data_IF_673613245353
#
_entry.id   IF_673613245353
#
_cell.length_a   1.000
_cell.length_b   1.000
_cell.length_c   1.000
_cell.angle_alpha   90.00
_cell.angle_beta   90.00
_cell.angle_gamma   90.00
#
_symmetry.space_group_name_H-M   'P 1'
#
loop_
_entity.id
_entity.type
_entity.pdbx_description
1 polymer ?
#
# COMPACT_ATOMS: atom_id res chain seq x y z
N UNK A 1 -24.73 23.57 34.30
CA UNK A 1 -24.50 22.59 33.53
C UNK A 1 -24.15 22.50 32.62
N UNK A 2 -23.02 23.15 31.76
CA UNK A 2 -22.98 23.13 30.30
C UNK A 2 -23.02 21.68 29.61
N UNK A 3 -23.93 21.84 28.63
CA UNK A 3 -24.29 20.53 27.71
C UNK A 3 -22.80 20.73 27.01
N UNK A 4 -22.33 19.59 27.72
CA UNK A 4 -20.79 18.69 26.45
C UNK A 4 -22.36 18.21 25.22
N UNK A 5 -22.51 19.21 24.53
CA UNK A 5 -23.01 18.43 22.96
C UNK A 5 -21.04 18.42 22.05
N UNK A 6 -20.40 17.48 22.34
CA UNK A 6 -18.90 17.90 21.75
C UNK A 6 -19.29 18.32 20.56
N UNK A 7 -18.76 19.71 20.22
CA UNK A 7 -18.44 20.53 18.73
C UNK A 7 -17.75 19.99 17.92
N UNK A 8 -16.98 18.61 18.33
CA UNK A 8 -16.50 17.59 17.69
C UNK A 8 -16.99 16.70 16.81
N UNK A 9 -18.52 15.87 17.16
CA UNK A 9 -19.60 15.66 16.60
C UNK A 9 -20.23 16.16 15.21
N UNK A 10 -19.89 17.84 15.18
CA UNK A 10 -19.88 18.16 13.84
C UNK A 10 -18.77 18.42 12.91
N UNK A 11 -17.77 18.34 13.62
CA UNK A 11 -16.32 18.15 12.67
C UNK A 11 -15.33 17.22 12.35
N UNK A 12 -14.66 17.20 11.12
CA UNK A 12 -14.04 15.73 10.85
C UNK A 12 -12.79 15.54 11.58
N UNK A 13 -12.70 15.48 12.77
CA UNK A 13 -11.29 14.60 13.35
C UNK A 13 -11.06 13.54 13.60
N UNK A 14 -11.72 12.50 13.27
CA UNK A 14 -10.93 11.27 12.87
C UNK A 14 -9.67 11.14 11.81
N UNK A 15 -9.81 11.96 11.06
CA UNK A 15 -8.52 11.79 10.05
C UNK A 15 -7.51 12.41 10.13
N UNK A 16 -7.19 13.18 11.27
CA UNK A 16 -6.20 13.87 12.15
C UNK A 16 -6.17 15.16 11.54
N UNK A 17 -6.96 15.76 12.07
CA UNK A 17 -7.48 17.61 11.36
C UNK A 17 -5.99 18.30 12.14
N UNK A 18 -4.97 18.98 11.58
CA UNK A 18 -4.05 19.99 12.12
C UNK A 18 -4.42 20.95 13.25
N UNK A 19 -5.49 20.96 13.72
CA UNK A 19 -5.82 21.12 14.76
C UNK A 19 -4.76 21.35 16.12
N UNK A 20 -4.90 22.59 16.90
CA UNK A 20 -4.40 22.83 18.09
C UNK A 20 -4.49 21.74 19.45
N UNK A 21 -4.20 20.94 20.07
CA UNK A 21 -4.31 20.27 21.17
C UNK A 21 -4.95 20.74 21.98
N UNK A 22 -6.69 20.47 22.05
CA UNK A 22 -7.56 21.30 22.83
C UNK A 22 -7.21 20.41 24.35
N UNK A 23 -6.40 21.26 25.58
CA UNK A 23 -6.40 20.36 26.66
C UNK A 23 -7.88 20.49 27.47
N UNK A 24 -8.44 21.21 27.30
CA UNK A 24 -9.25 20.99 28.09
C UNK A 24 -10.38 20.14 27.78
N UNK A 25 -10.82 19.57 26.48
CA UNK A 25 -11.50 19.17 25.73
C UNK A 25 -11.02 17.52 26.02
N UNK A 26 -10.07 17.10 25.85
CA UNK A 26 -9.28 16.26 26.45
C UNK A 26 -9.56 15.34 28.25
N UNK A 27 -9.35 16.38 29.02
CA UNK A 27 -9.77 16.31 30.41
C UNK A 27 -11.38 15.84 30.53
N UNK A 28 -12.05 16.53 29.77
CA UNK A 28 -13.59 16.56 29.57
C UNK A 28 -14.21 15.13 29.15
N UNK A 29 -12.89 14.65 28.33
CA UNK A 29 -13.57 13.85 27.35
C UNK A 29 -13.20 11.99 28.48
N UNK A 30 -11.95 12.34 28.56
CA UNK A 30 -11.74 11.29 30.10
C UNK A 30 -12.93 10.75 30.48
N UNK A 31 -14.15 11.04 31.24
CA UNK A 31 -15.35 10.85 31.41
C UNK A 31 -16.09 10.13 30.48
N UNK A 32 -16.15 10.41 29.35
CA UNK A 32 -17.08 9.89 28.53
C UNK A 32 -16.29 8.87 27.20
N UNK A 33 -15.03 8.43 28.12
CA UNK A 33 -14.26 7.94 26.97
C UNK A 33 -15.20 6.39 26.17
N UNK A 34 -15.72 5.81 26.97
CA UNK A 34 -16.58 4.85 27.12
C UNK A 34 -17.44 4.81 25.85
N UNK A 35 -18.05 6.16 26.12
CA UNK A 35 -19.21 6.02 25.50
C UNK A 35 -18.73 6.86 24.18
N UNK A 36 -17.56 7.35 23.97
CA UNK A 36 -17.21 7.74 22.56
C UNK A 36 -16.72 6.39 21.77
N UNK A 37 -15.88 5.26 22.56
CA UNK A 37 -15.43 4.25 21.55
C UNK A 37 -16.59 3.49 21.54
N UNK A 38 -17.65 3.25 22.43
CA UNK A 38 -18.59 2.64 21.94
C UNK A 38 -19.51 3.34 20.65
N UNK A 39 -19.44 4.76 20.75
CA UNK A 39 -20.00 5.42 19.22
C UNK A 39 -19.14 4.79 17.87
N UNK A 40 -18.18 4.93 18.09
CA UNK A 40 -16.75 4.54 17.65
C UNK A 40 -17.04 2.89 17.00
N UNK A 41 -17.04 2.21 17.43
CA UNK A 41 -17.59 1.05 17.01
C UNK A 41 -18.84 0.20 16.68
N UNK A 42 -20.09 0.95 16.73
CA UNK A 42 -21.49 0.86 16.47
C UNK A 42 -21.32 1.74 15.28
N UNK A 43 -20.97 2.52 14.80
CA UNK A 43 -20.62 3.64 13.22
C UNK A 43 -19.79 2.96 12.14
N UNK A 44 -18.77 2.03 12.80
CA UNK A 44 -17.90 1.81 11.97
C UNK A 44 -17.89 0.07 11.75
N UNK A 45 -18.49 -0.65 12.75
CA UNK A 45 -18.33 -1.85 12.92
C UNK A 45 -20.31 -2.68 13.16
N UNK A 46 -20.97 -1.80 13.00
CA UNK A 46 -22.61 -1.90 13.22
C UNK A 46 -22.61 -2.69 14.70
N UNK A 47 -22.07 -2.68 15.63
CA UNK A 47 -22.03 -3.47 16.77
C UNK A 47 -22.89 -2.80 17.61
N UNK A 48 -23.43 -4.00 18.31
CA UNK A 48 -25.01 -3.59 19.44
C UNK A 48 -23.94 -3.68 21.08
N UNK A 49 -24.39 -3.02 21.96
CA UNK A 49 -24.26 -2.42 22.91
C UNK A 49 -23.91 -3.60 23.76
N UNK A 50 -24.05 -5.10 24.01
CA UNK A 50 -23.96 -6.50 24.26
C UNK A 50 -22.72 -6.54 23.78
N UNK A 51 -22.47 -6.34 22.50
CA UNK A 51 -21.22 -7.41 21.70
C UNK A 51 -20.01 -5.87 22.35
N UNK A 52 -20.53 -5.34 22.30
CA UNK A 52 -19.01 -3.80 22.43
C UNK A 52 -18.68 -3.95 24.31
N UNK A 53 -19.81 -4.22 24.87
CA UNK A 53 -19.75 -4.79 26.57
C UNK A 53 -18.70 -6.13 26.56
N UNK A 54 -19.13 -7.26 25.48
CA UNK A 54 -18.59 -8.29 25.80
C UNK A 54 -16.88 -8.43 25.51
N UNK A 55 -16.45 -7.33 24.71
CA UNK A 55 -14.85 -7.38 24.34
C UNK A 55 -14.30 -7.40 25.58
N UNK A 56 -13.18 -7.03 25.73
CA UNK A 56 -12.39 -7.02 26.97
C UNK A 56 -11.59 -5.87 26.10
N UNK A 57 -11.12 -4.54 26.65
CA UNK A 57 -9.94 -3.78 26.54
C UNK A 57 -9.04 -4.01 25.31
N UNK A 58 -8.23 -5.20 25.67
CA UNK A 58 -7.24 -5.45 25.12
C UNK A 58 -7.89 -5.60 23.41
N UNK A 59 -9.08 -6.39 23.20
CA UNK A 59 -9.53 -6.75 21.79
C UNK A 59 -10.56 -5.18 21.50
N UNK A 60 -10.31 -4.49 21.79
CA UNK A 60 -10.63 -3.01 21.14
C UNK A 60 -9.76 -2.22 20.73
N UNK A 61 -8.95 -2.17 21.69
CA UNK A 61 -7.31 -1.79 20.62
C UNK A 61 -7.35 -2.31 19.96
N UNK A 62 -6.95 -3.94 19.83
CA UNK A 62 -6.80 -4.48 18.09
C UNK A 62 -7.71 -4.28 17.49
N UNK A 63 -8.71 -3.80 17.46
CA UNK A 63 -9.69 -3.45 16.45
C UNK A 63 -9.41 -2.48 16.00
N UNK A 64 -9.57 -1.30 16.87
CA UNK A 64 -9.27 0.03 16.00
C UNK A 64 -7.95 0.44 15.52
N UNK A 65 -6.98 -0.32 16.04
CA UNK A 65 -5.94 -0.67 15.18
C UNK A 65 -5.84 -1.48 13.95
N UNK A 66 -6.45 -2.49 13.84
CA UNK A 66 -6.55 -3.13 12.54
C UNK A 66 -7.41 -2.18 11.50
N UNK A 67 -8.51 -1.33 12.10
CA UNK A 67 -9.43 -0.62 11.29
C UNK A 67 -8.53 1.13 10.94
N UNK A 68 -7.75 1.13 11.95
CA UNK A 68 -6.47 2.33 11.45
C UNK A 68 -5.40 1.99 9.94
N UNK A 69 -5.27 0.67 10.35
CA UNK A 69 -4.47 -0.31 9.49
C UNK A 69 -4.91 -0.13 7.84
N UNK A 70 -6.21 -0.79 8.14
CA UNK A 70 -7.44 -0.69 7.04
C UNK A 70 -7.38 0.80 6.13
N UNK A 71 -7.48 1.87 7.02
CA UNK A 71 -8.26 3.12 7.01
C UNK A 71 -7.04 3.53 5.97
N UNK A 72 -5.65 3.38 6.53
CA UNK A 72 -4.80 3.82 6.04
C UNK A 72 -4.12 3.18 4.56
N UNK A 73 -3.90 1.93 4.48
CA UNK A 73 -4.39 1.35 3.53
C UNK A 73 -5.20 1.46 2.38
N UNK A 74 -6.65 1.83 2.41
CA UNK A 74 -7.54 2.09 1.36
C UNK A 74 -7.47 3.30 0.94
N UNK A 75 -6.91 4.29 1.58
CA UNK A 75 -7.02 5.79 1.27
C UNK A 75 -5.23 5.71 0.69
N UNK A 76 -4.35 5.26 0.80
CA UNK A 76 -3.43 4.82 -0.15
C UNK A 76 -3.62 4.11 -0.95
N UNK A 77 -4.20 3.35 -1.43
CA UNK A 77 -4.76 2.85 -2.47
C UNK A 77 -5.39 3.39 -3.39
N UNK A 78 -6.09 4.49 -2.99
CA UNK A 78 -7.28 5.20 -3.68
C UNK A 78 -6.30 6.46 -4.31
N UNK A 79 -5.31 6.54 -3.60
CA UNK A 79 -4.72 8.26 -4.07
C UNK A 79 -3.69 7.39 -4.68
N UNK A 80 -3.07 6.27 -4.76
CA UNK A 80 -2.11 5.83 -5.93
C UNK A 80 -3.33 5.40 -7.41
N UNK A 81 -4.74 4.57 -7.27
CA UNK A 81 -5.62 4.51 -8.51
C UNK A 81 -5.38 5.95 -8.64
N UNK A 82 -6.18 6.80 -8.58
CA UNK A 82 -6.27 8.20 -8.57
C UNK A 82 -4.63 8.84 -9.73
N UNK A 83 -3.64 8.66 -8.92
CA UNK A 83 -2.21 8.82 -9.62
C UNK A 83 -2.26 8.12 -10.82
N UNK A 84 -2.65 6.72 -10.84
CA UNK A 84 -1.81 5.87 -12.00
C UNK A 84 -3.12 6.34 -12.99
N UNK A 85 -4.29 6.54 -12.86
CA UNK A 85 -5.92 7.04 -13.56
C UNK A 85 -4.94 7.76 -14.48
N UNK A 86 -4.32 9.44 -13.49
CA UNK A 86 -4.38 10.77 -14.13
C UNK A 86 -2.86 10.28 -15.28
N UNK A 87 -1.82 9.79 -14.19
CA UNK A 87 -0.65 9.50 -15.69
C UNK A 87 -1.09 8.39 -16.64
N UNK A 88 -2.04 7.48 -16.40
CA UNK A 88 -2.28 6.44 -18.02
C UNK A 88 -2.86 7.60 -18.89
N UNK A 89 -3.73 8.46 -18.64
CA UNK A 89 -4.53 9.19 -19.08
C UNK A 89 -3.56 10.31 -20.12
N UNK A 90 -2.56 10.53 -19.39
CA UNK A 90 -1.86 11.77 -19.96
C UNK A 90 -0.81 11.16 -20.61
N UNK A 91 -0.56 9.86 -20.91
CA UNK A 91 0.54 8.65 -21.23
C UNK A 91 0.65 8.93 -22.76
N UNK A 92 2.45 9.23 -23.08
CA UNK A 92 2.40 9.45 -24.42
C UNK A 92 2.05 7.74 -24.81
N UNK A 93 1.94 8.24 -26.44
CA UNK A 93 1.44 6.58 -27.62
C UNK A 93 3.25 6.23 -26.95
N UNK A 94 2.76 4.69 -27.18
CA UNK A 94 3.95 3.35 -26.97
C UNK A 94 4.27 3.42 -25.36
N UNK A 95 4.18 4.26 -24.12
CA UNK A 95 4.48 3.98 -23.17
C UNK A 95 3.47 3.21 -22.77
N UNK A 96 4.18 2.16 -21.70
CA UNK A 96 2.95 0.90 -21.04
C UNK A 96 2.65 1.82 -20.04
N UNK A 97 1.27 0.66 -19.60
CA UNK A 97 0.25 1.28 -18.74
C UNK A 97 0.72 0.86 -17.05
N UNK A 98 0.51 1.82 -16.45
CA UNK A 98 0.65 1.69 -15.31
C UNK A 98 -0.39 1.07 -14.34
N UNK A 99 -0.12 -0.38 -14.33
CA UNK A 99 -1.21 -1.28 -13.47
C UNK A 99 -1.44 -0.50 -12.10
N UNK A 100 -2.46 -0.49 -11.21
CA UNK A 100 -2.49 0.10 -9.76
C UNK A 100 -1.88 -1.22 -9.37
N UNK A 101 -2.05 -2.51 -9.14
CA UNK A 101 -1.63 -4.03 -8.46
C UNK A 101 -0.38 -4.59 -9.37
N UNK A 102 0.84 -4.44 -8.41
CA UNK A 102 2.13 -4.97 -9.16
C UNK A 102 1.96 -5.92 -8.73
N UNK A 103 2.56 -6.91 -9.76
CA UNK A 103 2.87 -7.99 -9.80
C UNK A 103 4.08 -8.51 -8.33
N UNK A 104 3.85 -9.31 -7.42
CA UNK A 104 4.79 -9.64 -6.58
C UNK A 104 6.05 -10.43 -7.34
N UNK A 105 6.77 -9.68 -6.62
CA UNK A 105 8.04 -9.95 -7.45
C UNK A 105 8.55 -11.44 -6.88
N UNK A 106 8.68 -11.99 -7.88
CA UNK A 106 9.14 -13.51 -7.27
C UNK A 106 10.96 -13.59 -6.60
N UNK A 107 11.23 -13.31 -5.69
CA UNK A 107 12.49 -13.30 -4.53
C UNK A 107 13.38 -13.98 -5.39
N UNK A 108 14.17 -13.81 -5.78
CA UNK A 108 15.47 -14.30 -7.15
C UNK A 108 15.84 -15.56 -6.29
N UNK A 109 16.21 -17.27 -6.76
CA UNK A 109 16.58 -18.00 -6.24
C UNK A 109 18.16 -17.70 -6.90
N UNK A 110 19.29 -17.00 -5.57
CA UNK A 110 20.48 -16.72 -5.86
C UNK A 110 21.14 -17.64 -6.50
N UNK A 111 21.11 -19.19 -5.79
CA UNK A 111 22.02 -20.23 -6.16
C UNK A 111 21.92 -20.59 -7.60
N UNK A 112 20.36 -20.66 -7.86
CA UNK A 112 20.07 -20.89 -9.02
C UNK A 112 20.88 -19.93 -10.27
N UNK A 113 20.73 -18.19 -9.99
CA UNK A 113 21.35 -17.43 -10.84
C UNK A 113 22.16 -17.71 -11.04
N UNK A 114 23.59 -17.77 -10.01
CA UNK A 114 24.90 -17.59 -10.27
C UNK A 114 25.30 -19.14 -10.41
N UNK A 115 24.69 -20.46 -10.65
CA UNK A 115 24.80 -21.59 -11.58
C UNK A 115 24.33 -21.11 -12.72
N UNK A 116 22.86 -20.57 -12.90
CA UNK A 116 22.76 -20.21 -14.49
C UNK A 116 24.22 -19.54 -15.37
N UNK A 117 24.13 -18.40 -14.29
CA UNK A 117 25.28 -17.43 -15.26
C UNK A 117 26.94 -17.99 -15.15
N UNK A 118 27.36 -19.10 -14.15
CA UNK A 118 28.15 -19.70 -14.26
C UNK A 118 28.65 -20.37 -15.72
N UNK A 119 27.19 -21.12 -15.68
CA UNK A 119 27.29 -22.16 -17.12
C UNK A 119 27.04 -20.87 -18.10
N UNK A 120 26.85 -20.09 -18.47
CA UNK A 120 26.71 -19.05 -19.24
C UNK A 120 28.17 -18.72 -19.72
N UNK A 121 28.89 -18.22 -18.62
CA UNK A 121 30.15 -17.70 -18.61
C UNK A 121 30.78 -18.84 -19.43
N UNK A 122 31.13 -20.45 -18.85
CA UNK A 122 32.25 -21.09 -19.41
C UNK A 122 31.07 -21.52 -20.05
N UNK A 123 30.34 -21.40 -21.51
CA UNK A 123 29.90 -21.34 -22.26
C UNK A 123 30.16 -20.63 -23.41
N UNK A 124 30.21 -19.49 -23.08
CA UNK A 124 31.10 -17.74 -23.90
C UNK A 124 32.41 -18.73 -23.86
N UNK A 125 33.42 -19.25 -23.09
CA UNK A 125 34.36 -19.49 -23.08
C UNK A 125 35.03 -20.73 -23.89
N UNK A 126 34.19 -21.44 -24.40
CA UNK A 126 33.84 -22.34 -25.27
C UNK A 126 33.49 -22.58 -26.83
N UNK A 127 32.48 -21.76 -26.94
CA UNK A 127 31.68 -21.87 -28.26
C UNK A 127 31.85 -20.46 -28.46
N UNK A 128 32.38 -19.53 -27.65
CA UNK A 128 31.95 -17.72 -27.81
C UNK A 128 30.56 -17.28 -28.18
N UNK A 129 30.43 -15.97 -28.11
CA UNK A 129 29.27 -14.98 -28.19
C UNK A 129 28.54 -15.52 -29.83
N UNK A 130 28.52 -16.36 -30.74
CA UNK A 130 28.01 -16.45 -31.72
C UNK A 130 26.41 -17.11 -31.49
N UNK A 131 26.71 -18.06 -30.96
CA UNK A 131 25.31 -18.45 -30.00
C UNK A 131 24.23 -17.70 -29.97
N UNK A 132 24.32 -15.71 -29.37
CA UNK A 132 23.23 -14.99 -28.96
C UNK A 132 22.64 -14.90 -30.01
N UNK A 133 23.53 -14.22 -31.68
CA UNK A 133 23.02 -14.24 -32.34
C UNK A 133 22.57 -14.56 -33.30
N UNK A 134 22.60 -16.21 -33.25
CA UNK A 134 21.62 -17.36 -33.73
C UNK A 134 20.80 -17.20 -33.20
N UNK A 135 20.09 -16.88 -32.07
CA UNK A 135 19.10 -17.22 -30.96
C UNK A 135 18.43 -16.31 -31.36
N UNK A 136 18.71 -14.72 -31.56
CA UNK A 136 17.91 -13.85 -31.92
C UNK A 136 17.81 -13.85 -33.62
N UNK A 137 18.31 -14.46 -34.40
CA UNK A 137 17.77 -15.29 -35.67
C UNK A 137 16.95 -15.72 -35.54
N UNK A 138 16.65 -16.82 -34.98
CA UNK A 138 15.41 -18.01 -34.97
C UNK A 138 14.44 -17.23 -34.60
N UNK A 139 14.35 -16.05 -33.58
CA UNK A 139 13.12 -15.28 -32.90
C UNK A 139 12.66 -14.23 -34.67
N UNK A 140 13.56 -14.44 -35.07
CA UNK A 140 13.05 -13.32 -36.24
C UNK A 140 13.56 -11.68 -36.05
N UNK A 141 14.35 -11.75 -34.98
CA UNK A 141 14.89 -10.11 -34.34
C UNK A 141 16.23 -10.21 -34.66
N UNK A 142 16.71 -8.76 -35.03
CA UNK A 142 17.98 -8.48 -35.11
C UNK A 142 18.69 -8.48 -33.99
N UNK A 143 20.20 -9.08 -33.58
CA UNK A 143 21.18 -8.83 -32.30
C UNK A 143 21.42 -7.23 -32.08
N UNK A 144 20.24 -6.76 -30.59
CA UNK A 144 20.72 -5.34 -30.73
C UNK A 144 21.76 -5.04 -30.53
N UNK A 145 22.43 -3.70 -31.33
CA UNK A 145 23.75 -3.43 -31.57
C UNK A 145 23.84 -2.27 -30.69
N UNK A 146 25.19 -2.31 -29.80
CA UNK A 146 25.17 -1.15 -28.90
C UNK A 146 24.94 -0.15 -29.51
N UNK A 147 24.24 0.87 -29.52
CA UNK A 147 24.77 2.56 -30.04
C UNK A 147 25.68 2.99 -29.00
N UNK A 148 26.50 3.16 -29.64
CA UNK A 148 27.67 4.14 -29.66
C UNK A 148 28.11 4.61 -28.55
N UNK A 149 28.75 4.02 -27.51
CA UNK A 149 29.17 4.84 -26.24
C UNK A 149 29.62 6.85 -27.18
N UNK A 150 28.40 7.66 -26.66
CA UNK A 150 28.90 8.58 -26.57
C UNK A 150 29.26 9.04 -24.93
#
# INVERSE_FOLDING_TARGET
MPFFIPSRLVEFEYLGGNGERDLEYEELAKDYQDEIDFAFFVVNFNYSKDEYLALTPKEKLFIMKAWETKLVSDTTHFRNATLNAVNNALRKKNKKFIELWKKKQKKLDKDFAEFSMDSVIKTEEKEGKSWVDKIYRANGMTTPKKKGGR
#
